data_IF_091621671452
#
_entry.id   IF_091621671452
#
_cell.length_a   1.000
_cell.length_b   1.000
_cell.length_c   1.000
_cell.angle_alpha   90.00
_cell.angle_beta   90.00
_cell.angle_gamma   90.00
#
_symmetry.space_group_name_H-M   'P 1'
#
loop_
_entity.id
_entity.type
_entity.pdbx_description
1 polymer ?
#
# COMPACT_ATOMS: atom_id res chain seq x y z
N UNK A 1 -21.24 4.67 3.28
CA UNK A 1 -20.66 5.99 2.68
C UNK A 1 -20.06 6.99 4.04
N UNK A 2 -20.97 7.45 5.06
CA UNK A 2 -20.41 7.54 6.67
C UNK A 2 -19.02 7.62 7.00
N UNK A 3 -19.04 6.24 7.28
CA UNK A 3 -17.53 5.88 7.97
C UNK A 3 -16.35 6.14 6.87
N UNK A 4 -16.69 6.08 5.58
CA UNK A 4 -15.26 6.71 4.71
C UNK A 4 -15.56 8.10 4.61
N UNK A 5 -16.41 9.11 4.69
CA UNK A 5 -16.41 10.51 4.77
C UNK A 5 -15.45 10.65 6.14
N UNK A 6 -15.82 10.25 7.03
CA UNK A 6 -14.97 10.09 8.23
C UNK A 6 -13.43 9.96 8.33
N UNK A 7 -13.22 8.83 7.60
CA UNK A 7 -11.38 8.08 7.11
C UNK A 7 -11.20 9.06 6.51
N UNK A 8 -11.70 10.00 5.84
CA UNK A 8 -11.36 10.55 3.89
C UNK A 8 -10.84 11.97 5.06
N UNK A 9 -11.73 12.45 5.81
CA UNK A 9 -11.90 14.18 5.97
C UNK A 9 -10.91 14.60 6.96
N UNK A 10 -10.45 13.20 7.83
CA UNK A 10 -9.89 13.17 9.39
C UNK A 10 -8.78 14.20 9.46
N UNK A 11 -7.89 14.06 7.98
CA UNK A 11 -6.78 14.62 8.34
C UNK A 11 -6.48 15.86 7.52
N UNK A 12 -7.72 16.36 6.84
CA UNK A 12 -7.72 17.45 6.48
C UNK A 12 -7.99 19.03 7.55
N UNK A 13 -6.96 20.02 7.20
CA UNK A 13 -7.20 20.83 7.73
C UNK A 13 -8.48 21.70 8.08
N UNK A 14 -8.98 22.35 8.70
CA UNK A 14 -10.37 23.29 8.29
C UNK A 14 -9.93 24.14 7.65
N UNK A 15 -11.01 23.62 6.15
CA UNK A 15 -10.66 24.69 4.95
C UNK A 15 -12.47 24.46 4.29
N UNK A 16 -12.16 25.17 3.17
CA UNK A 16 -13.22 25.32 2.33
C UNK A 16 -13.37 24.15 1.74
N UNK A 17 -11.93 23.77 1.68
CA UNK A 17 -12.23 22.24 1.04
C UNK A 17 -12.44 21.13 1.76
N UNK A 18 -12.38 20.68 2.94
CA UNK A 18 -12.67 20.43 3.80
C UNK A 18 -14.31 19.99 4.20
N UNK A 19 -14.60 21.62 3.84
CA UNK A 19 -16.13 21.63 3.49
C UNK A 19 -16.99 21.10 2.74
N UNK A 20 -16.04 21.38 1.42
CA UNK A 20 -16.90 20.91 0.04
C UNK A 20 -16.55 19.23 0.14
N UNK A 21 -15.74 19.00 0.37
CA UNK A 21 -15.21 17.40 0.63
C UNK A 21 -16.49 16.93 1.74
N UNK A 22 -16.89 16.84 2.69
CA UNK A 22 -17.80 16.49 3.66
C UNK A 22 -19.56 16.56 2.66
N UNK A 23 -19.40 18.45 2.14
CA UNK A 23 -20.96 18.20 1.52
C UNK A 23 -21.25 17.80 0.48
N UNK A 24 -19.79 17.04 -0.25
CA UNK A 24 -20.35 16.49 -1.58
C UNK A 24 -20.19 14.75 -0.85
N UNK A 25 -19.84 14.39 0.42
CA UNK A 25 -19.95 13.20 0.53
C UNK A 25 -21.03 12.79 1.31
N UNK A 26 -21.71 14.18 2.23
CA UNK A 26 -22.68 13.76 3.35
C UNK A 26 -23.57 15.15 3.29
N UNK A 27 -24.26 15.00 2.27
CA UNK A 27 -25.15 16.20 1.66
C UNK A 27 -26.22 16.59 3.06
N UNK A 28 -26.62 15.62 3.59
CA UNK A 28 -27.90 15.48 4.18
C UNK A 28 -27.77 15.76 5.70
N UNK A 29 -26.34 15.22 6.38
CA UNK A 29 -25.61 15.48 7.59
C UNK A 29 -24.36 16.31 7.91
N UNK A 30 -23.97 17.19 7.55
CA UNK A 30 -22.95 17.80 7.59
C UNK A 30 -21.88 18.41 8.92
N UNK A 31 -23.05 18.46 9.72
CA UNK A 31 -22.84 19.02 11.24
C UNK A 31 -21.45 18.46 11.93
N UNK A 32 -22.24 16.98 11.95
CA UNK A 32 -21.11 16.09 12.58
C UNK A 32 -19.70 15.93 12.35
N UNK A 33 -19.74 15.89 10.50
CA UNK A 33 -18.58 15.70 10.64
C UNK A 33 -17.96 17.44 10.28
N UNK A 34 -18.11 18.28 10.68
CA UNK A 34 -17.33 19.35 10.04
C UNK A 34 -17.14 19.41 11.74
N UNK A 35 -17.47 19.58 12.94
CA UNK A 35 -17.19 19.71 14.03
C UNK A 35 -16.66 18.36 14.84
N UNK A 36 -16.60 17.07 14.21
CA UNK A 36 -15.93 16.39 14.37
C UNK A 36 -15.93 15.16 15.88
N UNK A 37 -16.74 16.43 16.81
CA UNK A 37 -17.35 16.25 18.20
C UNK A 37 -18.42 14.96 18.28
N UNK A 38 -19.61 15.32 17.57
CA UNK A 38 -20.77 14.04 17.63
C UNK A 38 -19.98 12.54 17.27
N UNK A 39 -19.36 12.62 16.42
CA UNK A 39 -18.68 10.97 15.86
C UNK A 39 -18.14 10.76 16.41
N UNK A 40 -17.14 10.93 17.16
CA UNK A 40 -15.93 10.59 18.08
C UNK A 40 -16.93 10.49 19.57
N UNK A 41 -18.04 11.52 20.14
CA UNK A 41 -18.18 11.11 21.29
C UNK A 41 -19.03 9.74 21.41
N UNK A 42 -19.13 9.39 20.98
CA UNK A 42 -19.95 7.70 21.81
C UNK A 42 -18.78 6.78 21.73
N UNK A 43 -17.75 7.07 21.15
CA UNK A 43 -16.59 6.16 21.39
C UNK A 43 -15.60 5.84 22.36
N UNK A 44 -15.90 7.08 23.29
CA UNK A 44 -15.25 6.94 24.73
C UNK A 44 -15.63 5.53 25.63
N UNK A 45 -16.63 4.70 25.33
CA UNK A 45 -17.49 3.90 25.84
C UNK A 45 -16.26 2.47 25.19
N UNK A 46 -16.11 2.59 24.14
CA UNK A 46 -15.34 1.47 23.66
C UNK A 46 -13.97 1.51 23.36
N UNK A 47 -13.21 2.46 24.19
CA UNK A 47 -11.93 2.96 24.32
C UNK A 47 -11.42 1.71 25.32
N UNK A 48 -10.10 1.13 24.96
CA UNK A 48 -9.59 0.09 25.34
C UNK A 48 -8.20 0.33 25.59
N UNK A 49 -7.65 -0.23 26.35
CA UNK A 49 -5.70 0.06 26.72
C UNK A 49 -5.24 -0.22 25.59
N UNK A 50 -5.60 -1.18 24.96
CA UNK A 50 -5.16 -1.04 23.83
C UNK A 50 -5.10 0.08 22.68
N UNK A 51 -5.98 0.60 22.49
CA UNK A 51 -6.10 2.00 21.61
C UNK A 51 -5.19 2.92 22.38
N UNK A 52 -4.79 3.42 23.85
CA UNK A 52 -4.16 4.18 24.27
C UNK A 52 -2.16 2.98 24.17
N UNK A 53 -1.87 1.44 24.28
CA UNK A 53 -0.72 1.13 24.27
C UNK A 53 -0.25 1.63 22.41
N UNK A 54 -1.15 1.75 21.51
CA UNK A 54 -0.67 1.74 19.63
C UNK A 54 -0.37 3.23 20.23
N UNK A 55 -0.78 4.74 20.71
CA UNK A 55 -0.34 5.90 20.69
C UNK A 55 0.34 5.71 21.42
N UNK A 56 0.87 5.37 22.80
CA UNK A 56 2.59 5.09 23.27
C UNK A 56 3.78 4.77 22.79
N UNK A 57 3.85 3.75 22.19
CA UNK A 57 4.51 2.29 21.61
C UNK A 57 4.25 2.07 20.30
N UNK A 58 3.66 2.92 19.00
CA UNK A 58 3.81 2.26 17.92
C UNK A 58 4.80 2.09 17.54
N UNK A 59 5.73 1.22 17.78
CA UNK A 59 7.30 1.04 16.63
C UNK A 59 6.65 0.81 15.04
N UNK A 60 6.00 0.54 14.87
CA UNK A 60 5.27 -0.02 13.70
C UNK A 60 4.89 1.36 12.84
N UNK A 61 4.04 2.34 13.36
CA UNK A 61 3.82 3.65 11.99
C UNK A 61 5.04 4.66 12.31
N UNK A 62 6.13 4.50 13.48
CA UNK A 62 7.37 5.62 13.25
C UNK A 62 8.57 4.52 12.25
N UNK A 63 8.85 3.39 12.67
CA UNK A 63 9.92 2.47 12.10
C UNK A 63 9.56 2.36 10.71
N UNK A 64 7.99 1.89 10.63
CA UNK A 64 7.51 1.68 8.81
C UNK A 64 7.67 2.98 8.10
N UNK A 65 7.37 3.88 8.41
CA UNK A 65 6.98 5.15 7.32
C UNK A 65 6.04 5.05 6.96
N UNK A 66 4.82 4.92 7.71
CA UNK A 66 3.54 4.25 6.73
C UNK A 66 3.20 3.21 6.26
N UNK A 67 4.45 2.25 6.00
CA UNK A 67 4.01 1.04 5.56
C UNK A 67 3.33 0.16 6.54
N UNK A 68 2.38 -0.68 6.31
CA UNK A 68 1.99 -1.49 6.92
C UNK A 68 2.04 -3.39 6.50
N UNK A 69 2.97 -4.14 6.95
CA UNK A 69 3.27 -5.32 6.23
C UNK A 69 2.17 -6.44 7.06
N UNK A 70 1.97 -7.31 6.02
CA UNK A 70 0.67 -7.69 6.09
C UNK A 70 1.94 -9.32 6.35
N UNK A 71 1.64 -10.17 7.27
CA UNK A 71 2.93 -11.08 7.28
C UNK A 71 1.93 -12.57 7.01
N UNK A 72 0.34 -12.32 7.21
CA UNK A 72 -0.39 -13.54 6.48
C UNK A 72 0.07 -13.95 5.04
N UNK A 73 -0.27 -15.71 5.09
CA UNK A 73 -0.21 -16.25 3.72
C UNK A 73 -1.80 -16.80 3.69
N UNK A 74 -1.84 -16.56 2.32
CA UNK A 74 -2.82 -17.29 1.73
C UNK A 74 -2.76 -17.53 0.05
N UNK A 75 -2.46 -19.02 0.25
CA UNK A 75 -2.55 -19.32 -1.35
C UNK A 75 -3.32 -19.53 -1.99
N UNK A 76 -2.66 -19.46 -3.53
CA UNK A 76 -3.91 -19.68 -4.54
C UNK A 76 -3.68 -20.13 -5.72
N UNK A 77 -4.49 -21.19 -6.27
CA UNK A 77 -3.66 -21.74 -7.57
C UNK A 77 -3.31 -20.99 -8.51
N UNK A 78 -3.12 -19.81 -8.96
CA UNK A 78 -3.24 -18.76 -10.21
C UNK A 78 -3.51 -17.64 -9.85
N UNK A 79 -3.14 -16.51 -10.49
CA UNK A 79 -3.54 -15.25 -10.76
C UNK A 79 -4.17 -15.09 -11.31
N UNK A 80 -4.92 -14.26 -11.55
CA UNK A 80 -6.00 -13.98 -12.29
C UNK A 80 -5.42 -13.19 -13.40
N UNK A 81 -5.32 -13.49 -14.74
CA UNK A 81 -4.98 -13.46 -15.99
C UNK A 81 -6.01 -12.27 -16.75
N UNK A 82 -5.58 -11.20 -16.66
CA UNK A 82 -6.36 -10.02 -17.47
C UNK A 82 -5.88 -9.14 -18.50
N UNK A 83 -4.78 -10.25 -19.40
CA UNK A 83 -3.96 -9.74 -20.27
C UNK A 83 -4.56 -9.85 -21.56
N UNK A 84 -6.03 -10.67 -21.42
CA UNK A 84 -7.21 -10.89 -23.09
C UNK A 84 -8.25 -9.76 -22.63
N UNK A 85 -8.03 -9.05 -21.54
CA UNK A 85 -8.98 -7.91 -21.47
C UNK A 85 -8.98 -6.57 -22.03
N UNK A 86 -8.82 -6.23 -23.44
CA UNK A 86 -8.78 -4.97 -24.15
C UNK A 86 -10.01 -4.14 -23.92
N UNK A 87 -11.13 -4.51 -23.72
CA UNK A 87 -12.46 -3.60 -23.84
C UNK A 87 -12.02 -2.67 -22.70
N UNK A 88 -12.50 -1.66 -22.86
CA UNK A 88 -12.95 -0.72 -21.57
C UNK A 88 -13.94 0.14 -21.30
N UNK A 89 -14.31 0.15 -20.15
CA UNK A 89 -16.04 0.88 -19.78
C UNK A 89 -15.72 2.07 -19.28
N UNK A 90 -16.85 3.06 -19.17
CA UNK A 90 -16.59 4.38 -19.40
C UNK A 90 -17.18 4.38 -16.93
N UNK A 91 -15.86 5.29 -16.71
CA UNK A 91 -15.82 6.23 -15.43
C UNK A 91 -17.08 6.35 -15.02
N UNK A 92 -17.63 6.44 -13.86
CA UNK A 92 -18.64 6.79 -13.46
C UNK A 92 -18.57 8.18 -13.66
N UNK A 93 -19.47 9.64 -13.97
CA UNK A 93 -19.05 10.48 -14.50
C UNK A 93 -18.43 11.49 -13.43
N UNK A 94 -18.53 11.18 -12.27
CA UNK A 94 -17.80 12.02 -10.98
C UNK A 94 -16.43 11.74 -11.22
N UNK A 95 -16.00 10.06 -11.46
CA UNK A 95 -15.14 9.24 -10.90
C UNK A 95 -14.01 9.80 -12.02
N UNK A 96 -14.56 9.57 -13.30
CA UNK A 96 -13.57 10.79 -14.69
C UNK A 96 -13.80 12.26 -14.31
N UNK A 97 -14.52 13.08 -13.87
CA UNK A 97 -14.05 14.35 -13.11
C UNK A 97 -13.17 14.54 -12.39
N UNK A 98 -13.07 13.84 -11.11
CA UNK A 98 -12.06 14.04 -10.64
C UNK A 98 -10.79 13.41 -10.72
N UNK A 99 -10.52 12.48 -11.14
CA UNK A 99 -9.31 11.93 -12.04
C UNK A 99 -9.06 13.37 -12.86
N UNK A 100 -9.58 13.71 -13.77
CA UNK A 100 -9.35 14.82 -14.09
C UNK A 100 -9.04 15.67 -13.87
N UNK A 101 -9.27 16.44 -12.77
CA UNK A 101 -9.17 17.41 -11.96
C UNK A 101 -7.50 17.25 -10.90
N UNK A 102 -7.07 16.12 -10.54
CA UNK A 102 -6.38 15.26 -9.70
C UNK A 102 -4.91 15.54 -11.19
N UNK A 103 -5.27 14.98 -12.56
CA UNK A 103 -4.30 15.46 -13.35
C UNK A 103 -3.89 17.13 -13.27
N UNK A 104 -5.20 17.95 -13.34
CA UNK A 104 -5.16 19.26 -14.52
C UNK A 104 -4.05 19.79 -12.90
N UNK A 105 -4.23 19.49 -11.55
CA UNK A 105 -4.33 20.10 -10.48
C UNK A 105 -2.57 19.48 -10.51
N UNK A 106 -1.99 18.48 -11.05
CA UNK A 106 -0.59 17.64 -11.04
C UNK A 106 0.07 18.62 -12.27
N UNK A 107 -0.32 18.99 -13.57
CA UNK A 107 -0.06 20.10 -14.20
C UNK A 107 0.37 21.09 -13.89
N UNK A 108 -0.59 21.74 -13.04
CA UNK A 108 -0.53 22.83 -12.96
C UNK A 108 0.57 23.15 -11.77
N UNK A 109 0.96 22.45 -10.98
CA UNK A 109 1.94 22.15 -9.62
C UNK A 109 3.00 21.78 -10.21
N UNK A 110 3.45 21.84 -11.25
CA UNK A 110 4.69 20.97 -12.18
C UNK A 110 4.96 19.62 -11.58
N UNK A 111 4.20 19.17 -11.13
CA UNK A 111 3.94 17.43 -10.50
C UNK A 111 4.20 16.60 -11.50
N UNK A 112 5.17 15.45 -11.26
CA UNK A 112 5.21 14.16 -11.95
C UNK A 112 4.22 13.94 -11.19
N UNK A 113 3.58 13.39 -12.39
CA UNK A 113 2.17 11.99 -11.90
C UNK A 113 2.27 10.67 -12.32
N UNK A 114 2.32 9.33 -12.02
CA UNK A 114 2.43 8.09 -12.24
C UNK A 114 1.18 7.67 -11.78
N UNK A 115 0.22 6.99 -12.53
CA UNK A 115 -0.72 5.60 -12.02
C UNK A 115 -0.47 4.53 -11.94
N UNK A 116 -0.74 3.90 -11.34
CA UNK A 116 -0.52 2.45 -10.63
C UNK A 116 -1.77 1.97 -10.52
N UNK A 117 -2.25 0.80 -10.79
CA UNK A 117 -2.78 -0.53 -10.24
C UNK A 117 -2.04 -1.93 -9.54
N UNK A 118 -2.01 -1.71 -8.14
CA UNK A 118 -1.72 -2.76 -7.20
C UNK A 118 -2.20 -4.38 -7.91
N UNK A 119 -1.19 -5.44 -8.20
CA UNK A 119 -1.93 -6.79 -8.60
C UNK A 119 -2.42 -7.06 -7.52
N UNK A 120 -3.90 -7.85 -7.67
CA UNK A 120 -4.28 -8.70 -6.92
C UNK A 120 -5.27 -10.01 -7.07
N UNK A 121 -5.52 -11.20 -6.26
CA UNK A 121 -5.58 -12.10 -6.91
C UNK A 121 -7.24 -11.90 -7.30
N UNK A 122 -8.29 -11.61 -6.85
CA UNK A 122 -9.69 -11.34 -6.76
C UNK A 122 -10.33 -10.01 -7.93
N UNK A 123 -9.54 -9.96 -8.73
CA UNK A 123 -9.68 -8.75 -10.17
C UNK A 123 -10.56 -9.76 -11.24
N UNK A 124 -11.79 -8.88 -11.64
CA UNK A 124 -12.53 -9.63 -12.28
C UNK A 124 -12.53 -9.19 -13.90
N UNK A 125 -13.14 -8.86 -14.80
CA UNK A 125 -12.73 -8.90 -16.54
C UNK A 125 -13.97 -7.23 -16.29
N UNK A 126 -14.40 -6.90 -15.37
CA UNK A 126 -15.62 -5.64 -15.52
C UNK A 126 -14.27 -4.73 -14.80
N UNK A 127 -13.62 -4.98 -13.94
CA UNK A 127 -12.77 -4.07 -13.20
C UNK A 127 -11.66 -3.85 -13.82
N UNK A 128 -11.34 -4.59 -14.67
CA UNK A 128 -10.22 -4.08 -15.47
C UNK A 128 -10.75 -3.51 -16.42
N UNK A 129 -11.82 -3.53 -17.35
CA UNK A 129 -12.18 -2.67 -18.06
C UNK A 129 -12.12 -1.38 -17.74
N UNK A 130 -12.57 -1.01 -16.48
CA UNK A 130 -12.70 0.10 -15.60
C UNK A 130 -10.81 1.02 -15.77
N UNK A 131 -10.37 0.20 -15.48
CA UNK A 131 -8.71 0.40 -15.52
C UNK A 131 -8.10 0.65 -16.62
N UNK A 132 -8.39 -0.20 -17.61
CA UNK A 132 -8.13 0.02 -19.28
C UNK A 132 -8.69 1.57 -19.50
N UNK A 133 -9.80 2.16 -18.97
CA UNK A 133 -10.05 3.24 -19.24
C UNK A 133 -9.21 4.42 -18.61
N UNK A 134 -9.04 3.88 -16.77
CA UNK A 134 -8.18 4.93 -16.47
C UNK A 134 -6.66 4.68 -17.26
N UNK A 135 -6.25 4.18 -17.81
CA UNK A 135 -5.28 3.80 -18.82
C UNK A 135 -5.21 4.71 -20.32
N UNK A 136 -6.16 4.62 -20.52
CA UNK A 136 -6.63 5.54 -22.37
C UNK A 136 -6.63 6.95 -21.55
N UNK A 137 -7.22 7.15 -19.95
CA UNK A 137 -7.03 8.98 -20.15
C UNK A 137 -5.49 9.11 -19.79
N UNK A 138 -4.69 8.62 -18.94
CA UNK A 138 -3.40 8.50 -18.76
C UNK A 138 -2.86 8.81 -19.56
N UNK A 139 -2.99 7.47 -21.00
CA UNK A 139 -2.23 8.01 -22.33
C UNK A 139 -3.06 9.21 -22.73
N UNK A 140 -4.07 9.92 -22.78
CA UNK A 140 -4.69 11.09 -23.38
C UNK A 140 -3.94 12.39 -22.87
N UNK A 141 -3.70 11.84 -21.70
CA UNK A 141 -2.57 13.00 -20.67
C UNK A 141 -1.30 13.43 -20.30
N UNK A 142 -0.75 12.26 -21.39
CA UNK A 142 0.77 11.64 -21.05
C UNK A 142 1.19 10.85 -20.02
N UNK A 143 0.71 10.74 -18.80
CA UNK A 143 1.29 9.68 -17.90
C UNK A 143 1.35 8.66 -17.96
N UNK A 144 2.34 8.26 -17.56
CA UNK A 144 2.70 6.61 -17.24
C UNK A 144 1.42 6.06 -16.22
N UNK A 145 0.99 4.72 -16.74
CA UNK A 145 0.30 3.96 -16.52
C UNK A 145 0.48 3.12 -16.37
N UNK A 146 0.97 1.94 -14.76
CA UNK A 146 1.28 0.69 -14.71
C UNK A 146 0.19 -0.22 -14.35
N UNK A 147 0.08 -0.95 -15.04
CA UNK A 147 -1.35 -2.29 -14.41
C UNK A 147 -0.42 -3.34 -14.11
N UNK A 148 -0.57 -3.84 -13.06
CA UNK A 148 0.41 -5.01 -12.54
C UNK A 148 -0.38 -5.75 -12.41
N UNK A 149 -1.67 -5.84 -12.37
CA UNK A 149 -2.49 -7.29 -13.08
C UNK A 149 -2.46 -7.88 -14.17
N UNK A 150 -1.45 -7.06 -15.09
CA UNK A 150 -0.81 -7.52 -16.12
C UNK A 150 0.43 -8.13 -16.17
N UNK A 151 1.28 -7.64 -15.10
CA UNK A 151 2.50 -8.18 -15.27
C UNK A 151 3.02 -8.88 -14.03
N UNK A 152 2.53 -9.97 -13.91
CA UNK A 152 2.70 -11.07 -12.49
C UNK A 152 3.99 -12.01 -13.27
N UNK A 153 3.75 -11.68 -13.83
CA UNK A 153 5.30 -13.33 -14.23
C UNK A 153 6.74 -12.10 -14.42
N UNK A 154 6.12 -10.73 -15.33
CA UNK A 154 7.74 -9.65 -14.44
C UNK A 154 8.07 -9.20 -13.20
N UNK A 155 6.92 -9.04 -12.35
CA UNK A 155 7.10 -9.02 -10.87
C UNK A 155 7.88 -10.18 -10.31
N UNK A 156 7.24 -11.83 -10.68
CA UNK A 156 7.90 -12.64 -10.34
C UNK A 156 7.08 -13.15 -9.45
N UNK A 157 5.42 -12.82 -9.15
CA UNK A 157 4.50 -12.69 -8.02
C UNK A 157 4.03 -14.26 -8.39
N UNK A 158 4.23 -14.84 -7.66
CA UNK A 158 3.82 -16.12 -6.88
C UNK A 158 2.39 -16.79 -6.23
N UNK A 159 1.38 -16.75 -6.73
CA UNK A 159 -0.07 -16.97 -6.25
C UNK A 159 -0.37 -18.10 -4.76
N UNK A 160 0.88 -19.04 -4.37
CA UNK A 160 1.06 -20.00 -3.43
C UNK A 160 1.68 -18.80 -2.40
N UNK A 161 2.97 -18.07 -2.22
CA UNK A 161 3.60 -17.53 -1.71
C UNK A 161 3.16 -15.94 -1.01
N UNK A 162 2.52 -15.22 -2.11
CA UNK A 162 3.17 -13.55 -2.37
C UNK A 162 1.44 -12.59 -2.14
N UNK A 163 0.40 -13.63 -1.75
CA UNK A 163 -0.72 -12.71 -1.79
C UNK A 163 -1.25 -12.93 -0.10
N UNK A 164 -1.22 -12.03 0.71
CA UNK A 164 -2.29 -11.69 2.30
C UNK A 164 -3.61 -12.40 1.98
N UNK A 165 -4.45 -12.26 1.21
CA UNK A 165 -5.47 -12.11 0.72
C UNK A 165 -6.02 -11.83 -0.49
N UNK A 166 -7.52 -11.64 -1.05
CA UNK A 166 -7.58 -11.50 -2.31
C UNK A 166 -7.25 -10.38 -3.21
N UNK A 167 -7.43 -9.37 -2.21
CA UNK A 167 -7.50 -7.79 -2.63
C UNK A 167 -5.53 -7.73 -2.24
N UNK A 168 -4.43 -8.21 -1.64
CA UNK A 168 -3.72 -7.61 -0.72
C UNK A 168 -2.54 -8.71 -1.32
N UNK A 169 -1.19 -8.11 -1.73
CA UNK A 169 -0.06 -8.88 -1.33
C UNK A 169 0.17 -8.98 -0.59
N UNK A 170 0.84 -9.98 0.24
CA UNK A 170 1.62 -9.96 1.94
C UNK A 170 3.08 -9.47 1.90
N UNK A 171 3.69 -9.11 2.63
CA UNK A 171 5.32 -8.98 2.83
C UNK A 171 6.18 -9.27 1.70
N UNK A 172 5.94 -10.21 1.56
CA UNK A 172 7.17 -10.96 0.33
C UNK A 172 6.37 -10.03 -0.98
N UNK A 173 5.17 -10.73 -1.63
CA UNK A 173 4.79 -9.94 -2.58
C UNK A 173 4.55 -8.57 -2.93
N UNK A 174 4.98 -7.58 -1.71
CA UNK A 174 4.94 -6.10 -1.61
C UNK A 174 6.82 -5.99 -2.21
N UNK A 175 7.42 -6.88 -1.34
CA UNK A 175 8.81 -6.42 -1.42
C UNK A 175 9.11 -6.57 -3.08
N UNK A 176 8.57 -7.85 -3.93
CA UNK A 176 8.77 -7.88 -5.15
C UNK A 176 8.10 -6.87 -5.92
N UNK A 177 7.03 -5.90 -5.77
CA UNK A 177 6.53 -5.12 -6.19
C UNK A 177 7.09 -3.74 -6.01
N UNK A 178 7.73 -3.71 -5.00
CA UNK A 178 8.39 -3.06 -4.26
C UNK A 178 9.35 -2.61 -5.46
N UNK A 179 10.43 -3.00 -5.37
CA UNK A 179 11.83 -3.20 -5.78
C UNK A 179 11.65 -2.76 -7.36
N UNK A 180 10.60 -3.84 -8.61
CA UNK A 180 10.30 -3.17 -9.67
C UNK A 180 10.25 -2.01 -9.77
N UNK A 181 8.92 -1.09 -9.04
CA UNK A 181 8.44 0.09 -9.09
C UNK A 181 10.12 0.97 -8.71
N UNK A 182 10.75 0.52 -7.84
CA UNK A 182 11.77 1.67 -7.31
C UNK A 182 12.57 1.65 -8.43
N UNK A 183 13.22 0.50 -9.20
CA UNK A 183 13.96 0.01 -10.24
C UNK A 183 13.30 1.08 -11.65
N UNK A 184 12.01 0.63 -11.78
CA UNK A 184 10.72 1.79 -12.67
C UNK A 184 11.24 3.30 -12.87
N UNK A 185 11.40 3.76 -11.39
CA UNK A 185 10.90 5.17 -10.64
C UNK A 185 12.66 6.04 -11.67
N UNK A 186 14.09 4.52 -10.64
CA UNK A 186 15.33 5.26 -10.85
C UNK A 186 15.17 5.27 -12.48
N UNK A 187 14.85 4.44 -13.27
CA UNK A 187 15.23 4.61 -14.67
C UNK A 187 14.49 5.59 -15.77
N UNK A 188 13.31 6.47 -15.08
CA UNK A 188 12.48 7.07 -15.93
C UNK A 188 12.27 8.46 -15.36
N UNK A 189 12.85 8.75 -13.95
CA UNK A 189 13.15 9.92 -13.56
C UNK A 189 14.32 10.07 -12.60
N UNK A 190 15.04 11.06 -12.78
CA UNK A 190 16.28 11.65 -11.54
C UNK A 190 16.20 12.07 -10.81
N UNK A 191 16.15 10.66 -10.05
CA UNK A 191 15.77 10.83 -8.26
C UNK A 191 17.08 11.37 -7.82
N UNK A 192 17.00 12.07 -6.48
CA UNK A 192 18.76 12.40 -5.71
C UNK A 192 18.41 10.94 -5.10
N UNK A 193 19.80 10.73 -4.81
CA UNK A 193 20.38 9.65 -3.69
C UNK A 193 20.32 10.57 -2.78
N UNK A 194 19.89 9.94 -1.75
CA UNK A 194 20.07 10.68 -0.63
C UNK A 194 20.34 9.66 0.85
N UNK A 195 21.15 8.75 -0.04
CA UNK A 195 21.70 7.44 1.42
C UNK A 195 23.37 8.54 1.71
N UNK A 196 23.05 8.04 3.32
CA UNK A 196 24.51 8.85 3.56
C UNK A 196 24.17 10.20 4.03
N UNK A 197 22.51 11.08 3.32
CA UNK A 197 22.57 11.93 3.84
C UNK A 197 21.67 12.14 5.79
N UNK A 198 22.25 13.13 6.39
CA UNK A 198 21.81 12.78 7.84
C UNK A 198 20.46 12.97 8.09
N UNK A 199 20.24 14.15 7.07
CA UNK A 199 18.81 14.33 7.20
C UNK A 199 17.68 13.43 7.07
N UNK A 200 18.11 12.36 6.04
CA UNK A 200 17.17 11.13 5.93
C UNK A 200 17.71 9.67 6.75
N UNK A 201 18.64 10.17 7.95
CA UNK A 201 19.87 8.88 8.70
C UNK A 201 18.17 8.02 9.58
N UNK A 202 17.24 8.63 9.46
CA UNK A 202 15.93 7.66 9.96
C UNK A 202 15.27 6.61 8.85
N UNK A 203 15.68 6.83 7.72
CA UNK A 203 15.37 6.33 6.56
C UNK A 203 16.02 5.04 6.67
N UNK A 204 17.62 5.09 6.91
CA UNK A 204 18.23 4.17 7.19
C UNK A 204 18.35 3.24 8.01
N UNK A 205 17.58 4.57 8.88
CA UNK A 205 17.43 3.34 10.59
C UNK A 205 16.41 2.35 10.18
N UNK A 206 15.38 2.78 9.73
CA UNK A 206 14.22 2.33 9.45
C UNK A 206 14.26 0.80 8.75
N UNK A 207 15.10 0.62 7.62
CA UNK A 207 15.15 0.25 6.53
C UNK A 207 15.89 -1.03 7.25
N UNK A 208 17.07 -0.82 8.16
CA UNK A 208 17.66 -1.97 8.66
C UNK A 208 16.46 -2.70 10.02
N UNK A 209 15.83 -2.18 10.81
CA UNK A 209 14.72 -2.66 11.21
C UNK A 209 13.94 -3.18 10.56
N UNK A 210 13.51 -2.89 9.56
CA UNK A 210 12.46 -3.32 8.11
C UNK A 210 12.94 -5.04 7.97
N UNK A 211 14.42 -4.86 7.76
CA UNK A 211 15.42 -5.93 7.03
C UNK A 211 15.25 -6.91 8.23
N UNK A 212 15.65 -6.85 9.24
CA UNK A 212 15.33 -7.87 10.38
C UNK A 212 13.99 -8.07 11.06
N UNK A 213 13.02 -7.41 10.91
CA UNK A 213 11.91 -8.14 10.94
C UNK A 213 11.51 -8.86 9.43
N UNK A 214 11.59 -8.64 8.67
CA UNK A 214 11.55 -9.40 7.41
C UNK A 214 12.17 -10.81 7.58
N UNK A 215 13.62 -10.62 8.10
CA UNK A 215 14.37 -11.98 8.08
C UNK A 215 13.76 -12.90 9.37
N UNK A 216 14.07 -12.38 10.20
CA UNK A 216 12.39 -13.35 11.42
C UNK A 216 11.73 -13.45 10.44
N UNK A 217 10.58 -12.91 10.10
CA UNK A 217 9.45 -13.39 9.62
C UNK A 217 9.71 -14.77 8.83
N UNK A 218 10.76 -14.27 8.14
CA UNK A 218 11.11 -15.74 7.09
C UNK A 218 11.45 -17.09 7.93
N UNK A 219 12.44 -16.87 9.13
CA UNK A 219 12.49 -18.23 9.88
C UNK A 219 11.19 -18.53 10.53
N UNK A 220 10.36 -17.99 10.86
CA UNK A 220 9.52 -18.18 11.52
C UNK A 220 8.58 -19.31 10.68
N UNK A 221 8.26 -18.68 9.16
CA UNK A 221 7.28 -19.37 8.50
C UNK A 221 8.50 -20.61 7.89
N UNK A 222 9.81 -20.55 8.60
CA UNK A 222 10.21 -21.92 7.19
C UNK A 222 9.92 -23.25 7.65
N UNK A 223 9.54 -24.05 7.74
CA UNK A 223 8.83 -25.60 8.22
C UNK A 223 10.58 -26.24 8.08
N UNK A 224 11.56 -26.42 6.97
CA UNK A 224 12.21 -27.20 6.64
C UNK A 224 13.66 -27.16 7.09
N UNK A 225 14.19 -27.78 8.07
CA UNK A 225 14.98 -27.65 9.38
C UNK A 225 16.48 -27.11 8.12
N UNK A 226 16.60 -28.19 6.71
CA UNK A 226 17.71 -27.27 5.57
C UNK A 226 17.47 -25.74 5.34
N UNK A 227 16.68 -25.85 4.81
CA UNK A 227 16.10 -24.16 4.64
C UNK A 227 16.31 -23.31 5.72
N UNK A 228 15.52 -23.54 6.41
CA UNK A 228 16.03 -22.62 7.95
C UNK A 228 17.88 -22.51 8.24
N UNK A 229 18.16 -23.31 8.17
CA UNK A 229 19.97 -23.26 8.30
C UNK A 229 20.79 -22.45 7.64
N UNK A 230 19.86 -22.70 5.89
CA UNK A 230 20.75 -21.57 5.02
C UNK A 230 19.86 -20.44 5.19
N UNK A 231 18.89 -20.44 4.96
CA UNK A 231 18.11 -18.63 6.20
C UNK A 231 19.25 -18.04 6.87
N UNK A 232 19.55 -19.08 8.19
CA UNK A 232 20.50 -18.09 9.16
C UNK A 232 21.99 -18.27 8.01
N UNK A 233 22.24 -19.05 7.84
CA UNK A 233 23.60 -18.59 6.96
C UNK A 233 23.94 -17.30 6.36
N UNK A 234 22.51 -17.06 5.00
CA UNK A 234 22.47 -15.83 4.62
C UNK A 234 22.34 -14.75 5.81
N UNK A 235 22.16 -14.92 6.52
CA UNK A 235 21.74 -13.46 7.52
C UNK A 235 23.07 -13.62 8.45
N UNK A 236 24.00 -14.37 8.85
CA UNK A 236 25.43 -14.31 9.32
C UNK A 236 26.30 -13.23 9.10
N UNK A 237 26.72 -12.76 10.46
CA UNK A 237 27.34 -11.41 10.36
C UNK A 237 26.32 -10.43 10.50
N UNK A 238 25.18 -10.12 9.99
CA UNK A 238 24.03 -9.36 10.40
C UNK A 238 23.15 -9.54 11.75
N UNK A 239 23.10 -10.39 11.93
CA UNK A 239 22.37 -10.55 13.29
C UNK A 239 22.53 -11.97 14.38
N UNK A 240 22.20 -11.45 15.13
CA UNK A 240 22.73 -12.97 16.75
C UNK A 240 21.05 -13.72 16.66
N UNK A 241 21.43 -15.04 16.01
CA UNK A 241 20.15 -15.52 16.52
C UNK A 241 20.38 -16.46 17.79
N UNK A 242 19.92 -16.69 18.82
CA UNK A 242 19.41 -17.79 19.63
C UNK A 242 18.47 -18.57 19.30
N UNK A 243 18.63 -19.94 19.54
CA UNK A 243 17.78 -21.14 19.22
C UNK A 243 17.52 -21.89 20.51
N UNK A 244 16.70 -22.02 20.99
CA UNK A 244 15.85 -22.93 21.68
C UNK A 244 15.34 -24.21 21.52
N UNK A 245 15.95 -25.38 21.64
CA UNK A 245 15.42 -26.76 21.32
C UNK A 245 14.47 -27.05 22.49
N UNK A 246 13.35 -27.03 22.35
CA UNK A 246 12.09 -27.48 23.34
C UNK A 246 12.00 -28.86 23.06
N UNK A 247 12.29 -29.97 23.95
CA UNK A 247 12.35 -31.17 23.73
C UNK A 247 10.53 -31.55 24.14
N UNK A 248 10.38 -32.23 23.33
CA UNK A 248 8.51 -32.98 23.35
C UNK A 248 8.88 -34.44 24.40
#
# INVERSE_FOLDING_TARGET
>A
EEARTVTNTFGMKFSKDKMEAIRVSTPDNLIPYVLGYPVYHSRYTELSRADFAAYRGDPHGKASKGYYPLYVTKAYDFMADMSGVTESSDLAPKSEEYLRKIIAMAKEEDIPLVFMISPYQGIIESEQMIFNRCGEIAAEEGIPFLDFNRMYDELGLDPQTDMAEASHLNYRGTGKLSRYLAEWLVSNYDLADHRGDETYASWEENAADWKQKYANQMLTEEEGWYDFLQLLSENEGTYTYVIGLTGA
#
